data_IF_413253158274
#
_entry.id   IF_413253158274
#
_cell.length_a   1.000
_cell.length_b   1.000
_cell.length_c   1.000
_cell.angle_alpha   90.00
_cell.angle_beta   90.00
_cell.angle_gamma   90.00
#
_symmetry.space_group_name_H-M   'P 1'
#
loop_
_entity.id
_entity.type
_entity.pdbx_description
1 polymer ?
#
# COMPACT_ATOMS: atom_id res chain seq x y z
N UNK A 1 -0.98 -0.70 16.32
CA UNK A 1 -0.27 -1.57 15.29
C UNK A 1 0.82 -0.22 14.47
N UNK A 2 1.82 -1.78 14.78
CA UNK A 2 3.55 -0.96 14.54
C UNK A 2 3.93 -1.00 12.71
N UNK A 3 4.20 -0.02 12.22
CA UNK A 3 4.73 -0.22 10.94
C UNK A 3 6.01 -1.18 11.17
N UNK A 4 6.06 -1.82 9.91
CA UNK A 4 6.54 -3.40 9.87
C UNK A 4 7.82 -3.06 8.81
N UNK A 5 7.69 -2.81 7.66
CA UNK A 5 8.27 -2.20 6.32
C UNK A 5 7.64 -1.84 5.48
N UNK A 6 8.32 -0.73 5.00
CA UNK A 6 8.30 0.57 4.05
C UNK A 6 8.39 0.34 2.63
N UNK A 7 8.11 0.73 1.97
CA UNK A 7 8.25 1.01 0.50
C UNK A 7 7.52 2.33 -0.10
N UNK A 8 8.29 3.31 -0.68
CA UNK A 8 8.44 4.32 -1.39
C UNK A 8 8.19 3.96 -2.70
N UNK A 9 6.86 4.26 -3.26
CA UNK A 9 6.43 4.51 -4.31
C UNK A 9 6.43 5.99 -5.37
N UNK A 10 7.36 6.73 -6.34
CA UNK A 10 7.34 7.53 -6.95
C UNK A 10 5.70 7.55 -7.88
N UNK A 11 5.57 6.55 -8.25
CA UNK A 11 4.52 6.47 -9.17
C UNK A 11 4.15 4.98 -9.36
N UNK A 12 3.05 5.07 -10.20
CA UNK A 12 2.21 3.78 -10.09
C UNK A 12 2.85 2.65 -10.64
N UNK A 13 3.75 2.83 -11.62
CA UNK A 13 4.64 1.58 -12.09
C UNK A 13 5.46 1.01 -11.04
N UNK A 14 5.88 1.62 -10.22
CA UNK A 14 6.69 1.37 -8.94
C UNK A 14 5.68 0.69 -8.09
N UNK A 15 5.06 1.16 -7.89
CA UNK A 15 3.97 0.29 -6.87
C UNK A 15 3.43 -1.17 -7.87
N UNK A 16 3.03 -1.13 -8.67
CA UNK A 16 2.99 -2.51 -9.81
C UNK A 16 4.04 -3.64 -10.19
N UNK A 17 5.25 -2.87 -9.88
CA UNK A 17 6.22 -3.65 -10.09
C UNK A 17 6.41 -4.27 -8.52
N UNK A 18 6.46 -3.79 -7.95
CA UNK A 18 6.84 -4.31 -6.04
C UNK A 18 5.58 -5.38 -6.33
N UNK A 19 4.52 -5.05 -6.24
CA UNK A 19 3.43 -5.81 -6.04
C UNK A 19 3.55 -7.40 -7.01
N UNK A 20 4.09 -7.17 -8.15
CA UNK A 20 4.21 -8.45 -9.09
C UNK A 20 5.47 -9.12 -8.61
N UNK A 21 6.35 -8.71 -7.97
CA UNK A 21 7.54 -9.49 -7.50
C UNK A 21 7.17 -10.06 -6.20
N UNK A 22 6.30 -9.59 -5.24
CA UNK A 22 5.72 -9.66 -3.77
C UNK A 22 4.65 -10.25 -3.19
N UNK A 23 3.54 -10.48 -4.20
CA UNK A 23 2.04 -10.23 -3.47
C UNK A 23 1.91 -11.61 -3.13
N UNK A 24 2.90 -12.57 -3.37
CA UNK A 24 2.77 -14.00 -3.25
C UNK A 24 3.39 -14.05 -1.69
N UNK A 25 4.53 -13.57 -1.52
CA UNK A 25 5.41 -13.70 -0.21
C UNK A 25 5.29 -12.82 0.20
N UNK A 26 4.91 -11.33 0.68
CA UNK A 26 4.65 -10.76 1.76
C UNK A 26 3.42 -10.82 2.11
N UNK A 27 3.19 -10.11 3.52
CA UNK A 27 2.47 -10.35 4.22
C UNK A 27 1.64 -8.79 4.29
N UNK A 28 2.20 -8.32 4.09
CA UNK A 28 1.95 -6.58 4.79
C UNK A 28 3.04 -5.79 3.90
N UNK A 29 2.73 -4.26 3.27
CA UNK A 29 3.45 -3.64 3.15
C UNK A 29 2.75 -2.02 3.58
N UNK A 30 3.86 -0.92 3.82
CA UNK A 30 3.29 0.36 4.26
C UNK A 30 3.49 0.83 3.31
N UNK A 31 3.05 1.50 2.47
CA UNK A 31 2.97 2.39 1.18
C UNK A 31 3.73 3.86 1.98
N UNK A 32 4.67 4.04 1.25
CA UNK A 32 4.70 5.45 1.14
C UNK A 32 4.65 6.55 1.07
N UNK A 33 3.67 7.73 1.61
CA UNK A 33 3.64 8.80 0.26
C UNK A 33 4.26 10.09 0.53
N UNK A 34 5.00 10.91 0.22
CA UNK A 34 5.39 12.29 0.03
C UNK A 34 4.17 13.25 0.48
N UNK A 35 4.16 14.33 1.08
CA UNK A 35 3.17 15.08 1.27
C UNK A 35 3.06 15.77 0.05
N UNK A 36 2.28 16.61 -0.27
CA UNK A 36 2.14 17.28 -1.91
C UNK A 36 3.05 18.51 -1.22
N UNK A 37 3.14 19.18 -0.36
CA UNK A 37 3.89 20.08 -0.07
C UNK A 37 5.13 19.85 -0.22
N UNK A 38 6.00 18.73 0.07
CA UNK A 38 7.30 18.62 -0.31
C UNK A 38 7.58 18.64 -1.68
N UNK A 39 7.07 18.31 -2.58
CA UNK A 39 7.04 18.48 -4.09
C UNK A 39 7.95 16.76 -4.71
N UNK A 40 8.17 15.91 -3.61
CA UNK A 40 8.23 14.95 -4.12
C UNK A 40 7.30 14.31 -5.11
N UNK A 41 8.04 12.98 -5.87
CA UNK A 41 6.36 12.18 -6.76
C UNK A 41 5.83 11.29 -5.68
N UNK A 42 4.60 11.04 -6.53
CA UNK A 42 4.09 9.92 -5.52
C UNK A 42 2.23 9.63 -6.25
N UNK A 43 2.50 8.57 -5.94
CA UNK A 43 1.39 7.76 -6.62
C UNK A 43 0.37 8.51 -5.79
N UNK A 44 -1.03 8.30 -6.90
CA UNK A 44 -2.19 9.21 -6.09
C UNK A 44 -2.90 7.51 -5.61
N UNK A 45 -3.07 8.29 -4.28
CA UNK A 45 -3.65 7.19 -3.47
C UNK A 45 -5.11 6.44 -4.52
N UNK A 46 -5.84 6.78 -4.95
CA UNK A 46 -6.73 6.19 -5.69
C UNK A 46 -6.05 4.83 -7.10
N UNK A 47 -5.17 5.02 -7.48
CA UNK A 47 -3.92 4.49 -7.97
C UNK A 47 -4.08 3.14 -7.71
N UNK A 48 -3.06 4.03 -6.26
CA UNK A 48 -2.40 2.73 -5.67
C UNK A 48 -3.55 1.46 -4.88
N UNK A 49 -4.56 1.89 -4.87
CA UNK A 49 -5.51 1.28 -4.26
C UNK A 49 -5.95 0.46 -5.53
N UNK A 50 -5.93 0.65 -6.90
CA UNK A 50 -6.56 -0.02 -7.92
C UNK A 50 -5.05 -1.27 -8.35
N UNK A 51 -4.18 -0.44 -8.03
CA UNK A 51 -3.29 -1.24 -8.61
C UNK A 51 -3.10 -3.00 -7.47
N UNK A 52 -3.61 -2.30 -6.41
CA UNK A 52 -3.14 -3.05 -5.07
C UNK A 52 -4.81 -4.14 -5.29
N UNK A 53 -5.61 -4.05 -5.70
CA UNK A 53 -6.58 -5.03 -5.80
C UNK A 53 -6.48 -5.62 -6.98
N UNK A 54 -5.48 -5.31 -8.09
CA UNK A 54 -5.33 -6.26 -9.30
C UNK A 54 -4.64 -7.39 -8.91
N UNK A 55 -3.58 -7.60 -7.61
CA UNK A 55 -3.10 -8.61 -6.95
C UNK A 55 -3.69 -9.10 -6.36
N UNK A 56 -5.13 -8.62 -5.44
CA UNK A 56 -5.89 -9.33 -4.57
C UNK A 56 -5.41 -8.39 -3.19
N UNK A 57 -4.89 -7.45 -3.34
CA UNK A 57 -4.77 -6.64 -1.60
C UNK A 57 -5.44 -5.61 -1.86
N UNK A 58 -5.64 -5.12 -0.32
CA UNK A 58 -6.46 -4.00 0.18
C UNK A 58 -5.63 -3.10 0.74
N UNK A 59 -6.14 -1.65 0.74
CA UNK A 59 -5.62 -1.25 1.83
C UNK A 59 -6.03 -1.18 3.25
N UNK A 60 -5.91 -0.78 4.67
CA UNK A 60 -6.20 -0.57 5.57
C UNK A 60 -5.76 0.68 6.54
N UNK A 61 -4.62 0.48 6.99
CA UNK A 61 -4.40 1.52 8.25
C UNK A 61 -3.65 3.08 7.44
N UNK A 62 -3.70 3.96 7.78
CA UNK A 62 -3.00 5.21 7.48
C UNK A 62 -2.13 6.13 8.63
N UNK A 63 -1.12 5.57 9.02
CA UNK A 63 0.27 6.23 9.90
C UNK A 63 0.47 7.45 9.20
N UNK A 64 0.74 8.63 10.10
CA UNK A 64 2.15 9.05 10.07
C UNK A 64 3.12 8.93 10.13
N UNK A 65 4.14 8.91 9.06
CA UNK A 65 5.53 8.74 9.45
C UNK A 65 6.29 9.95 9.98
N UNK A 66 6.61 10.91 9.69
CA UNK A 66 6.12 12.29 9.96
C UNK A 66 5.49 13.59 9.51
N UNK A 67 6.04 14.39 9.75
CA UNK A 67 5.28 15.80 8.72
C UNK A 67 5.33 15.84 7.36
N UNK A 68 6.29 15.10 6.80
CA UNK A 68 6.29 15.36 5.39
C UNK A 68 5.80 13.96 4.84
N UNK A 69 5.87 12.82 5.47
CA UNK A 69 5.65 11.30 5.01
C UNK A 69 4.53 10.91 5.88
N UNK A 70 3.55 10.05 5.09
CA UNK A 70 2.52 9.30 5.52
C UNK A 70 2.94 7.98 5.02
N UNK A 71 2.26 7.00 6.05
CA UNK A 71 2.26 5.43 5.50
C UNK A 71 0.72 4.70 5.11
N UNK A 72 0.51 4.05 4.32
CA UNK A 72 -0.93 3.45 4.18
C UNK A 72 -0.23 2.09 4.15
N UNK A 73 -1.45 1.11 5.06
CA UNK A 73 -0.79 -0.47 5.28
C UNK A 73 -1.59 -0.92 3.84
N UNK A 74 -0.91 -1.63 3.13
CA UNK A 74 -1.30 -2.96 2.17
C UNK A 74 -1.14 -4.15 2.48
N UNK A 75 -2.76 -5.14 2.58
CA UNK A 75 -2.49 -6.39 2.51
C UNK A 75 -3.26 -7.68 1.97
N UNK A 76 -2.38 -8.46 1.50
CA UNK A 76 -3.49 -9.50 1.11
C UNK A 76 -5.05 -9.43 1.81
N UNK A 77 -5.86 -9.81 0.84
CA UNK A 77 -7.02 -9.64 1.08
C UNK A 77 -7.30 -11.46 1.49
N UNK A 78 -8.04 -11.69 2.27
CA UNK A 78 -8.40 -13.33 2.99
C UNK A 78 -9.11 -13.68 2.42
N UNK A 79 -9.22 -14.81 1.11
CA UNK A 79 -10.53 -15.38 0.47
C UNK A 79 -11.15 -15.90 1.98
N UNK A 80 -12.38 -16.22 1.72
CA UNK A 80 -13.14 -16.70 2.35
C UNK A 80 -13.34 -15.90 4.19
N UNK A 81 -12.12 -15.58 4.43
CA UNK A 81 -12.55 -14.54 5.51
C UNK A 81 -13.44 -14.10 5.95
N UNK A 82 -13.68 -14.27 7.15
CA UNK A 82 -15.34 -13.10 7.32
C UNK A 82 -16.56 -12.94 6.43
N UNK A 83 -16.41 -13.88 5.70
CA UNK A 83 -17.82 -13.87 5.25
C UNK A 83 -18.34 -15.28 5.01
N UNK A 84 -18.36 -15.29 5.10
CA UNK A 84 -18.88 -15.27 4.99
C UNK A 84 -19.49 -15.82 4.86
N UNK A 85 -19.47 -15.71 5.21
CA UNK A 85 -19.97 -15.72 5.20
C UNK A 85 -20.51 -15.78 5.18
N UNK A 86 -20.80 -15.38 5.25
CA UNK A 86 -21.30 -15.40 5.29
C UNK A 86 -21.28 -15.28 5.37
#
# INVERSE_FOLDING_TARGET
>A
MEITKTFYAPDRKAWRDWLKEHYQDEKEIWLVYYRKQTGEPRIAYDDAVEEALCFGWIDSTVKHLDEERIAQRFSPRRPGSGYSQT
#
